data_IF_925882244510
#
_entry.id   IF_925882244510
#
_cell.length_a   1.000
_cell.length_b   1.000
_cell.length_c   1.000
_cell.angle_alpha   90.00
_cell.angle_beta   90.00
_cell.angle_gamma   90.00
#
_symmetry.space_group_name_H-M   'P 1'
#
loop_
_entity.id
_entity.type
_entity.pdbx_description
1 polymer ?
#
# COMPACT_ATOMS: atom_id res chain seq x y z
N UNK A 1 -13.11 -15.63 2.44
CA UNK A 1 -13.45 -13.55 2.35
C UNK A 1 -13.07 -13.11 1.03
N UNK A 2 -13.61 -13.07 0.64
CA UNK A 2 -14.29 -12.55 -1.37
C UNK A 2 -13.75 -10.91 -1.32
N UNK A 3 -12.64 -10.68 -2.09
CA UNK A 3 -12.21 -9.40 -2.63
C UNK A 3 -11.97 -9.06 -3.81
N UNK A 4 -12.89 -9.02 -4.63
CA UNK A 4 -13.28 -9.32 -5.99
C UNK A 4 -13.08 -8.05 -6.79
N UNK A 5 -12.37 -7.24 -6.57
CA UNK A 5 -11.37 -6.04 -7.25
C UNK A 5 -11.72 -5.91 -8.67
N UNK A 6 -12.63 -6.25 -9.26
CA UNK A 6 -12.80 -6.30 -10.54
C UNK A 6 -12.60 -4.81 -11.49
N UNK A 7 -11.31 -4.28 -11.93
CA UNK A 7 -10.62 -3.40 -12.50
C UNK A 7 -10.81 -4.11 -14.23
N UNK A 8 -12.29 -4.01 -14.97
CA UNK A 8 -12.21 -4.09 -15.66
C UNK A 8 -11.69 -3.15 -17.02
N UNK A 9 -10.25 -3.11 -17.24
CA UNK A 9 -9.81 -2.15 -17.85
C UNK A 9 -10.27 -3.03 -19.57
N UNK A 10 -11.34 -2.36 -20.20
CA UNK A 10 -11.32 -2.63 -21.49
C UNK A 10 -10.32 -1.78 -22.38
N UNK A 11 -9.16 -3.04 -22.54
CA UNK A 11 -8.05 -2.01 -23.22
C UNK A 11 -8.20 -2.06 -24.70
N UNK A 12 -8.79 -1.15 -24.79
CA UNK A 12 -8.79 -0.55 -26.39
C UNK A 12 -7.80 1.16 -26.40
N UNK A 13 -6.78 0.20 -27.50
CA UNK A 13 -6.24 1.35 -28.00
C UNK A 13 -5.54 2.15 -26.48
N UNK A 14 -3.98 2.14 -26.69
CA UNK A 14 -3.14 2.27 -26.57
C UNK A 14 -3.37 3.35 -28.42
N UNK A 15 -2.98 4.37 -28.08
CA UNK A 15 -3.15 5.14 -30.14
C UNK A 15 -1.89 4.70 -30.86
N UNK A 16 -1.45 4.33 -32.15
CA UNK A 16 -0.45 3.97 -32.47
C UNK A 16 0.63 4.52 -32.53
N UNK A 17 2.03 4.18 -32.66
CA UNK A 17 3.22 5.34 -32.43
C UNK A 17 2.99 5.85 -34.07
N UNK A 18 2.53 6.69 -33.65
CA UNK A 18 3.03 8.50 -34.71
C UNK A 18 2.41 9.46 -34.24
N UNK A 19 3.21 10.55 -34.30
CA UNK A 19 3.05 12.25 -33.87
C UNK A 19 2.50 12.57 -32.29
N UNK A 20 3.89 12.97 -31.76
CA UNK A 20 3.77 13.53 -30.20
C UNK A 20 3.00 12.96 -29.50
N UNK A 21 3.43 12.03 -28.28
CA UNK A 21 3.11 11.97 -27.15
C UNK A 21 1.95 12.57 -26.21
N UNK A 22 0.93 12.53 -26.12
CA UNK A 22 -0.11 13.17 -25.89
C UNK A 22 0.23 13.78 -24.14
N UNK A 23 -0.04 14.93 -23.84
CA UNK A 23 0.22 15.35 -22.78
C UNK A 23 -0.53 14.88 -21.29
N UNK A 24 -1.74 14.61 -22.19
CA UNK A 24 -2.50 13.86 -20.85
C UNK A 24 -3.37 12.46 -21.60
N UNK A 25 -2.99 11.24 -21.05
CA UNK A 25 -3.95 10.50 -21.32
C UNK A 25 -5.34 9.83 -20.24
N UNK A 26 -6.22 9.52 -19.99
CA UNK A 26 -7.09 9.54 -19.37
C UNK A 26 -7.59 7.97 -19.79
N UNK A 27 -7.68 7.16 -18.35
CA UNK A 27 -7.98 6.17 -18.75
C UNK A 27 -9.29 5.77 -17.63
N UNK A 28 -10.63 5.50 -18.11
CA UNK A 28 -11.62 5.41 -17.17
C UNK A 28 -11.61 3.50 -16.94
N UNK A 29 -11.60 2.92 -15.52
CA UNK A 29 -11.77 1.60 -15.21
C UNK A 29 -12.75 1.61 -14.56
N UNK A 30 -13.98 0.88 -14.32
CA UNK A 30 -14.78 0.36 -13.87
C UNK A 30 -14.03 0.16 -12.58
N UNK A 31 -14.53 0.21 -11.19
CA UNK A 31 -14.65 -1.05 -9.87
C UNK A 31 -15.69 -1.69 -9.77
N UNK A 32 -15.79 -2.86 -9.38
CA UNK A 32 -16.69 -3.90 -8.57
C UNK A 32 -15.94 -4.68 -7.76
N UNK A 33 -16.76 -4.80 -6.58
CA UNK A 33 -16.30 -5.85 -5.45
C UNK A 33 -17.22 -6.03 -4.84
N UNK A 34 -16.88 -7.27 -4.19
CA UNK A 34 -17.85 -7.38 -2.69
C UNK A 34 -16.88 -8.06 -1.96
N UNK A 35 -17.50 -7.72 -0.66
CA UNK A 35 -16.47 -7.69 0.95
C UNK A 35 -17.79 -8.26 1.59
N UNK A 36 -17.53 -9.14 2.52
CA UNK A 36 -18.54 -8.90 3.87
C UNK A 36 -18.62 -7.93 4.33
N UNK A 37 -17.49 -6.92 5.13
CA UNK A 37 -18.07 -5.59 5.01
C UNK A 37 -18.58 -4.60 4.33
N UNK A 38 -18.37 -4.67 2.97
CA UNK A 38 -19.05 -3.72 2.38
C UNK A 38 -20.26 -4.14 1.42
N UNK A 39 -20.50 -5.65 1.08
CA UNK A 39 -21.46 -6.18 0.80
C UNK A 39 -20.75 -5.29 -1.06
N UNK A 40 -22.08 -5.75 -2.14
CA UNK A 40 -21.44 -4.96 -3.39
C UNK A 40 -20.94 -3.80 -3.37
N UNK A 41 -19.80 -3.31 -4.18
CA UNK A 41 -18.97 -1.89 -4.12
C UNK A 41 -19.26 -1.75 -5.76
N UNK A 42 -19.55 -0.19 -5.98
CA UNK A 42 -19.54 -0.19 -7.28
C UNK A 42 -18.76 1.35 -7.49
N UNK A 43 -17.95 1.74 -8.34
CA UNK A 43 -17.26 2.88 -8.58
C UNK A 43 -16.56 2.73 -9.74
N UNK A 44 -15.69 3.85 -9.81
CA UNK A 44 -14.29 4.15 -11.35
C UNK A 44 -13.57 4.88 -10.82
N UNK A 45 -12.72 4.65 -11.30
CA UNK A 45 -11.22 5.46 -11.29
C UNK A 45 -10.63 5.88 -12.64
N UNK A 46 -10.50 6.65 -12.57
CA UNK A 46 -9.57 7.47 -13.93
C UNK A 46 -8.18 7.56 -13.69
N UNK A 47 -7.38 6.90 -14.09
CA UNK A 47 -5.63 7.60 -14.55
C UNK A 47 -5.42 8.36 -15.48
N UNK A 48 -4.82 9.58 -14.82
CA UNK A 48 -4.35 10.21 -15.87
C UNK A 48 -2.74 10.14 -15.86
N UNK A 49 -2.24 10.52 -17.11
CA UNK A 49 -1.10 10.01 -17.04
C UNK A 49 -0.37 11.82 -17.91
N UNK A 50 0.58 11.78 -17.23
CA UNK A 50 0.87 13.35 -17.40
C UNK A 50 2.69 13.47 -18.13
N UNK A 51 2.88 14.33 -18.66
CA UNK A 51 4.37 14.71 -18.75
C UNK A 51 4.45 15.63 -19.18
N UNK A 52 5.74 16.56 -17.76
CA UNK A 52 5.73 17.87 -17.85
C UNK A 52 6.43 18.81 -19.10
N UNK A 53 6.47 19.77 -19.30
CA UNK A 53 7.28 20.40 -20.62
C UNK A 53 9.13 20.62 -20.68
N UNK A 54 9.37 20.60 -19.13
CA UNK A 54 10.70 20.11 -18.57
C UNK A 54 11.00 18.87 -19.13
N UNK A 55 10.34 18.07 -19.20
CA UNK A 55 10.58 16.58 -19.41
C UNK A 55 10.59 16.47 -20.91
N UNK A 56 10.07 16.87 -21.82
CA UNK A 56 9.98 17.05 -23.29
C UNK A 56 11.61 16.94 -23.78
N UNK A 57 11.91 15.72 -24.86
CA UNK A 57 12.41 14.97 -25.71
C UNK A 57 13.89 14.20 -24.45
N UNK A 58 13.43 14.62 -23.45
CA UNK A 58 14.40 13.64 -22.34
C UNK A 58 13.63 12.11 -22.45
N UNK A 59 14.64 10.89 -23.19
CA UNK A 59 13.99 9.75 -23.42
C UNK A 59 13.90 9.02 -22.22
N UNK A 60 14.32 9.27 -21.17
CA UNK A 60 14.20 9.03 -19.86
C UNK A 60 13.51 9.15 -18.54
N UNK A 61 12.40 10.06 -19.18
CA UNK A 61 11.62 10.44 -18.53
C UNK A 61 10.70 9.41 -17.68
N UNK A 62 10.74 9.35 -16.61
CA UNK A 62 9.53 8.28 -16.36
C UNK A 62 7.82 9.19 -16.06
N UNK A 63 6.73 8.19 -16.33
CA UNK A 63 5.90 8.82 -16.81
C UNK A 63 5.33 9.23 -15.23
N UNK A 64 4.43 10.67 -14.99
CA UNK A 64 4.00 11.61 -13.97
C UNK A 64 2.65 10.54 -14.04
N UNK A 65 2.29 9.90 -13.04
CA UNK A 65 0.59 9.00 -12.95
C UNK A 65 -0.20 9.89 -12.13
N UNK A 66 -1.71 10.26 -11.91
CA UNK A 66 -2.93 10.52 -10.66
C UNK A 66 -3.85 9.65 -11.55
N UNK A 67 -4.92 8.85 -10.25
CA UNK A 67 -5.51 8.49 -10.40
C UNK A 67 -6.39 8.17 -9.55
N UNK A 68 -7.79 9.33 -9.68
CA UNK A 68 -8.75 9.97 -8.97
C UNK A 68 -9.69 8.46 -9.00
N UNK A 69 -10.23 7.99 -8.02
CA UNK A 69 -10.99 7.05 -7.93
C UNK A 69 -11.88 7.31 -6.75
N UNK A 70 -13.34 6.84 -7.25
CA UNK A 70 -14.54 6.82 -6.79
C UNK A 70 -15.16 5.73 -6.01
N UNK A 71 -15.57 4.74 -5.46
CA UNK A 71 -16.44 3.44 -5.02
C UNK A 71 -17.78 4.04 -3.85
N UNK A 72 -18.67 3.75 -4.39
CA UNK A 72 -19.75 3.75 -3.08
C UNK A 72 -20.29 2.35 -3.30
N UNK A 73 -20.34 1.99 -2.07
CA UNK A 73 -21.11 0.43 -1.49
C UNK A 73 -22.22 0.21 -1.17
N UNK A 74 -23.00 -1.03 -0.92
CA UNK A 74 -23.95 -1.41 -1.36
C UNK A 74 -24.47 -0.86 0.69
N UNK A 75 -23.32 -0.88 1.52
CA UNK A 75 -23.45 -0.66 3.00
C UNK A 75 -23.18 1.12 3.00
N UNK A 76 -23.12 1.94 2.28
CA UNK A 76 -23.31 2.93 2.42
C UNK A 76 -21.99 4.12 2.31
N UNK A 77 -21.26 3.50 1.89
CA UNK A 77 -19.43 3.60 2.45
C UNK A 77 -19.16 4.19 1.13
N UNK A 78 -17.86 5.44 1.40
CA UNK A 78 -17.89 6.06 0.35
C UNK A 78 -15.97 5.74 0.67
N UNK A 79 -15.73 5.74 -0.70
CA UNK A 79 -14.13 5.65 -0.59
C UNK A 79 -13.82 6.58 -2.27
N UNK A 80 -13.12 7.85 -1.53
CA UNK A 80 -12.99 8.94 -2.83
C UNK A 80 -11.25 8.75 -2.79
N UNK A 81 -10.57 8.74 -3.42
CA UNK A 81 -9.28 8.65 -3.10
C UNK A 81 -8.17 9.28 -4.81
N UNK A 82 -7.02 10.30 -4.68
CA UNK A 82 -6.07 9.90 -5.31
C UNK A 82 -4.77 9.82 -5.01
N UNK A 83 -4.27 8.83 -5.25
CA UNK A 83 -2.78 8.41 -5.29
C UNK A 83 -2.01 9.34 -6.51
N UNK A 84 -0.63 9.59 -6.41
CA UNK A 84 -0.47 10.35 -7.75
C UNK A 84 1.24 9.98 -7.29
N UNK A 85 2.17 10.07 -8.26
CA UNK A 85 3.71 9.66 -8.36
C UNK A 85 3.64 10.71 -9.96
N UNK A 86 4.86 11.67 -9.29
CA UNK A 86 5.02 12.69 -10.02
C UNK A 86 6.63 12.71 -10.23
N UNK A 87 7.04 12.52 -11.57
CA UNK A 87 8.71 13.04 -11.74
C UNK A 87 8.45 14.01 -12.55
N UNK A 88 9.49 14.92 -12.44
CA UNK A 88 9.40 16.56 -12.89
C UNK A 88 10.97 16.84 -12.99
N UNK A 89 11.41 17.58 -14.04
CA UNK A 89 12.44 18.37 -14.53
C UNK A 89 13.28 16.35 -14.41
N UNK A 90 13.60 16.04 -15.66
CA UNK A 90 14.33 15.14 -16.10
C UNK A 90 15.06 14.28 -14.33
N UNK A 91 13.53 13.81 -14.31
CA UNK A 91 13.43 12.51 -13.05
C UNK A 91 14.49 13.20 -11.75
N UNK A 92 14.39 14.70 -11.64
CA UNK A 92 15.15 14.78 -10.92
C UNK A 92 14.67 15.25 -9.58
N UNK A 93 13.30 15.51 -9.35
CA UNK A 93 12.40 15.91 -8.24
C UNK A 93 11.48 14.20 -8.33
N UNK A 94 11.04 13.67 -7.19
CA UNK A 94 10.14 12.50 -7.32
C UNK A 94 9.46 12.85 -5.98
N UNK A 95 7.67 13.18 -6.30
CA UNK A 95 7.00 13.66 -5.81
C UNK A 95 5.30 11.98 -5.50
N UNK A 96 5.20 11.76 -4.58
CA UNK A 96 4.49 10.46 -4.71
C UNK A 96 3.83 10.73 -2.84
N UNK A 97 2.41 10.44 -3.26
CA UNK A 97 1.45 9.61 -1.94
C UNK A 97 -0.19 9.90 -2.54
N UNK A 98 -0.80 10.26 -1.72
CA UNK A 98 -2.46 10.36 -1.27
C UNK A 98 -3.31 11.30 -1.19
N UNK A 99 -4.01 12.13 -1.64
CA UNK A 99 -5.17 12.58 -1.30
C UNK A 99 -6.84 11.80 -1.17
N UNK A 100 -6.91 11.50 -0.14
CA UNK A 100 -8.39 11.30 -0.14
C UNK A 100 -9.52 11.62 1.55
N UNK A 101 -10.58 10.71 1.01
CA UNK A 101 -11.53 10.86 1.72
C UNK A 101 -12.30 9.37 2.13
N UNK A 102 -12.60 9.06 3.34
CA UNK A 102 -13.10 7.29 3.58
C UNK A 102 -13.83 7.29 4.58
N UNK A 103 -14.91 7.29 4.37
CA UNK A 103 -16.16 6.28 5.23
C UNK A 103 -16.31 4.97 4.76
N UNK A 104 -15.85 4.54 5.63
CA UNK A 104 -15.67 3.22 5.58
C UNK A 104 -15.85 2.30 7.16
N UNK A 105 -16.21 0.91 6.75
CA UNK A 105 -16.35 0.17 8.73
C UNK A 105 -15.82 -1.06 8.18
N UNK A 106 -14.73 -1.43 8.91
CA UNK A 106 -13.15 -2.16 9.12
C UNK A 106 -13.44 -3.47 10.31
N UNK A 107 -13.17 -4.66 10.04
CA UNK A 107 -12.63 -5.03 11.08
C UNK A 107 -11.63 -4.38 11.94
N UNK A 108 -12.08 -5.21 13.50
CA UNK A 108 -10.86 -4.93 14.34
C UNK A 108 -10.75 -6.15 15.11
N UNK A 109 -9.55 -6.28 15.20
CA UNK A 109 -9.08 -7.99 16.03
C UNK A 109 -8.39 -7.74 17.28
N UNK A 110 -7.86 -6.27 18.02
CA UNK A 110 -7.43 -6.30 18.83
C UNK A 110 -5.73 -5.48 18.55
N UNK A 111 -4.82 -5.86 19.56
CA UNK A 111 -3.85 -5.08 19.20
C UNK A 111 -2.74 -6.17 20.41
N UNK A 112 -1.85 -6.16 19.67
CA UNK A 112 -0.46 -6.93 20.34
C UNK A 112 -0.22 -8.31 20.31
N UNK A 113 -0.82 -8.79 21.52
CA UNK A 113 -0.92 -9.75 22.38
C UNK A 113 -2.64 -10.11 22.62
N UNK A 114 -3.67 -8.62 22.67
CA UNK A 114 -4.66 -9.37 23.19
C UNK A 114 -5.68 -9.23 22.14
N UNK A 115 -5.65 -10.01 21.18
CA UNK A 115 -6.83 -10.59 19.72
C UNK A 115 -8.07 -10.65 20.68
N UNK A 116 -8.95 -10.03 19.74
CA UNK A 116 -10.31 -10.27 20.24
C UNK A 116 -10.90 -10.79 18.99
N UNK A 117 -11.77 -11.26 19.74
CA UNK A 117 -13.29 -11.71 18.32
C UNK A 117 -13.34 -10.39 17.56
N UNK A 118 -13.36 -10.91 15.82
CA UNK A 118 -13.71 -9.69 14.96
C UNK A 118 -14.77 -8.77 15.36
N UNK A 119 -14.36 -7.04 15.28
CA UNK A 119 -15.38 -6.26 16.09
C UNK A 119 -15.67 -5.25 14.60
N UNK A 120 -16.60 -4.93 14.45
CA UNK A 120 -16.91 -3.97 13.54
C UNK A 120 -16.95 -2.37 14.08
N UNK A 121 -15.71 -2.01 13.23
CA UNK A 121 -16.01 -0.43 13.56
C UNK A 121 -16.17 0.74 12.68
N UNK A 122 -16.92 1.77 12.49
CA UNK A 122 -17.23 2.43 11.32
C UNK A 122 -16.03 3.65 11.80
N UNK A 123 -15.60 4.27 10.24
CA UNK A 123 -14.87 5.68 10.46
C UNK A 123 -15.36 6.16 9.39
N UNK A 124 -14.76 7.91 9.52
CA UNK A 124 -14.46 8.90 8.67
C UNK A 124 -13.74 9.37 8.56
N UNK A 125 -12.99 9.95 7.34
CA UNK A 125 -11.62 10.50 7.34
C UNK A 125 -11.22 10.93 6.55
N UNK A 126 -10.60 12.11 6.22
CA UNK A 126 -9.59 12.57 5.10
C UNK A 126 -8.34 11.97 5.66
N UNK A 127 -7.51 11.96 4.46
CA UNK A 127 -6.22 11.47 4.48
C UNK A 127 -5.15 12.23 3.42
N UNK A 128 -4.59 12.49 4.10
CA UNK A 128 -3.34 13.67 3.00
C UNK A 128 -1.99 13.19 3.76
N UNK A 129 -1.28 12.19 2.36
CA UNK A 129 0.38 11.82 2.64
C UNK A 129 1.17 12.72 1.20
N UNK A 130 1.77 12.85 1.85
CA UNK A 130 2.53 13.74 0.38
C UNK A 130 4.26 13.76 0.93
N UNK A 131 5.01 13.09 -0.05
CA UNK A 131 6.56 12.69 -0.07
C UNK A 131 6.99 13.59 -1.33
N UNK A 132 8.13 14.03 -1.04
CA UNK A 132 8.60 15.32 -1.46
C UNK A 132 10.60 15.10 -2.26
N UNK A 133 10.55 13.99 -2.79
CA UNK A 133 12.05 13.98 -2.73
C UNK A 133 12.95 14.72 -3.95
N UNK A 134 14.33 15.25 -3.83
CA UNK A 134 15.15 15.38 -4.81
C UNK A 134 16.65 14.21 -4.88
N UNK A 135 16.29 14.06 -6.36
CA UNK A 135 17.38 12.95 -6.90
C UNK A 135 19.03 13.69 -6.41
N UNK A 136 19.90 12.95 -5.42
CA UNK A 136 20.67 13.06 -4.67
C UNK A 136 22.47 12.52 -5.39
N UNK A 137 21.74 11.29 -5.76
CA UNK A 137 22.85 10.32 -6.87
C UNK A 137 22.05 9.41 -7.33
N UNK A 138 23.31 8.43 -7.54
CA UNK A 138 22.99 7.35 -8.61
C UNK A 138 23.72 6.01 -7.35
N UNK A 139 23.00 5.09 -7.36
CA UNK A 139 23.92 3.99 -6.42
C UNK A 139 23.72 2.82 -7.19
N UNK A 140 24.45 1.75 -7.57
CA UNK A 140 24.60 0.30 -8.10
C UNK A 140 24.18 0.66 -9.71
N UNK A 141 24.97 1.43 -9.92
CA UNK A 141 24.78 1.65 -11.31
C UNK A 141 24.02 2.65 -12.08
N UNK A 142 24.13 2.87 -13.67
CA UNK A 142 23.61 4.53 -14.12
C UNK A 142 21.48 4.14 -13.87
N UNK A 143 20.94 3.14 -13.89
CA UNK A 143 19.48 2.93 -13.52
C UNK A 143 19.10 3.01 -11.71
N UNK A 144 20.46 3.16 -11.08
CA UNK A 144 19.78 3.11 -9.66
C UNK A 144 20.15 4.86 -9.20
N UNK A 145 18.78 5.10 -8.91
CA UNK A 145 18.59 6.71 -8.63
C UNK A 145 18.25 6.76 -7.35
N UNK A 146 19.13 7.73 -6.31
CA UNK A 146 18.81 7.80 -4.80
C UNK A 146 17.79 9.32 -5.15
N UNK A 147 16.92 9.20 -4.42
CA UNK A 147 16.35 10.76 -3.80
C UNK A 147 16.08 10.59 -2.40
N UNK A 148 15.97 11.48 -1.84
CA UNK A 148 16.19 12.49 0.07
C UNK A 148 15.17 13.34 -0.16
N UNK A 149 14.29 13.41 0.85
CA UNK A 149 13.48 14.73 0.93
C UNK A 149 13.02 14.58 2.17
N UNK A 150 11.74 15.31 2.36
CA UNK A 150 10.60 15.03 2.97
C UNK A 150 9.28 14.91 2.78
N UNK A 151 8.51 14.19 4.32
CA UNK A 151 7.94 13.83 4.04
C UNK A 151 6.23 14.74 5.16
N UNK A 152 5.16 14.48 4.40
CA UNK A 152 4.44 15.02 5.12
C UNK A 152 2.84 13.80 5.19
N UNK A 153 2.13 13.84 6.49
CA UNK A 153 0.96 13.06 6.71
C UNK A 153 0.04 13.96 7.85
N UNK A 154 -1.28 13.34 7.27
CA UNK A 154 -2.37 14.36 8.02
C UNK A 154 -3.61 12.93 7.77
N UNK A 155 -3.99 13.07 9.07
CA UNK A 155 -5.45 11.96 8.95
C UNK A 155 -6.62 12.66 10.29
N UNK A 156 -7.55 13.12 9.73
CA UNK A 156 -8.21 13.46 11.00
C UNK A 156 -9.60 12.18 10.96
N UNK A 157 -8.92 10.85 12.19
CA UNK A 157 -9.54 9.32 12.14
C UNK A 157 -10.79 10.02 13.16
N UNK A 158 -12.18 10.01 12.69
CA UNK A 158 -13.25 10.23 13.28
C UNK A 158 -14.15 8.97 13.50
N UNK A 159 -14.08 8.20 14.48
CA UNK A 159 -14.44 6.95 14.92
C UNK A 159 -16.17 7.09 15.20
N UNK A 160 -17.20 6.61 14.26
CA UNK A 160 -18.72 7.11 14.10
C UNK A 160 -19.39 6.08 14.66
N UNK A 161 -18.60 4.41 14.75
CA UNK A 161 -19.93 3.26 15.17
C UNK A 161 -18.86 2.13 15.96
N UNK A 162 -18.74 1.78 16.80
CA UNK A 162 -17.86 0.57 17.52
C UNK A 162 -18.88 -0.66 17.75
N UNK A 163 -18.32 -1.63 17.86
CA UNK A 163 -19.20 -2.77 18.20
C UNK A 163 -19.24 -2.35 19.88
N UNK A 164 -20.54 -2.62 20.58
CA UNK A 164 -21.17 -2.58 21.65
C UNK A 164 -20.16 -3.56 22.71
N UNK A 165 -19.39 -3.06 23.45
CA UNK A 165 -18.71 -4.32 24.84
C UNK A 165 -17.39 -4.94 23.89
N UNK A 166 -17.12 -4.20 22.57
CA UNK A 166 -15.86 -4.39 21.96
C UNK A 166 -14.53 -3.86 22.58
N UNK A 167 -13.54 -4.42 22.56
CA UNK A 167 -12.44 -3.48 23.13
C UNK A 167 -12.43 -2.10 22.36
N UNK A 168 -12.72 -1.23 21.90
CA UNK A 168 -12.57 -0.17 20.94
C UNK A 168 -13.55 0.99 22.21
N UNK A 169 -14.73 0.28 22.30
CA UNK A 169 -15.80 0.73 22.81
C UNK A 169 -15.46 1.00 24.44
N UNK A 170 -14.62 0.21 25.31
CA UNK A 170 -13.83 0.58 26.01
C UNK A 170 -13.21 1.78 26.56
N UNK A 171 -12.60 2.76 25.23
CA UNK A 171 -12.24 3.78 25.90
C UNK A 171 -10.53 3.45 25.80
N UNK A 172 -9.80 2.36 26.66
CA UNK A 172 -8.57 2.30 26.64
C UNK A 172 -8.15 2.06 25.16
N UNK A 173 -8.27 1.90 23.79
CA UNK A 173 -7.47 1.79 23.01
C UNK A 173 -6.99 3.29 22.74
N UNK A 174 -5.52 3.85 22.47
CA UNK A 174 -5.40 4.88 22.21
C UNK A 174 -5.70 4.62 20.52
N UNK A 175 -6.87 6.65 20.58
CA UNK A 175 -7.13 6.32 19.20
C UNK A 175 -8.70 5.79 19.19
N UNK A 176 -8.74 5.02 20.06
CA UNK A 176 -9.90 4.34 19.74
C UNK A 176 -11.61 4.96 19.65
N UNK A 177 -11.42 6.51 20.56
CA UNK A 177 -12.76 7.40 19.65
C UNK A 177 -12.31 7.99 18.76
N UNK A 178 -10.88 7.98 17.58
CA UNK A 178 -10.59 8.79 17.42
C UNK A 178 -9.68 9.29 17.43
N UNK A 179 -9.05 9.86 16.54
CA UNK A 179 -7.54 10.88 16.42
C UNK A 179 -7.46 11.65 15.15
N UNK A 180 -6.67 12.76 15.66
CA UNK A 180 -6.66 13.63 14.37
C UNK A 180 -4.47 13.56 14.45
N UNK A 181 -3.93 13.03 13.55
CA UNK A 181 -2.77 12.33 13.23
C UNK A 181 -2.29 13.85 12.28
N UNK A 182 -1.01 14.34 12.38
CA UNK A 182 -0.69 15.69 12.03
C UNK A 182 0.95 15.20 11.90
N UNK A 183 1.66 14.97 10.80
CA UNK A 183 3.30 14.21 10.89
C UNK A 183 3.81 14.96 9.54
N UNK A 184 5.28 14.99 10.29
CA UNK A 184 6.56 15.56 9.40
C UNK A 184 7.52 14.69 9.20
N UNK A 185 8.71 14.19 8.41
CA UNK A 185 9.63 13.22 8.21
C UNK A 185 10.43 13.85 7.32
N UNK A 186 11.33 12.61 7.25
CA UNK A 186 12.59 12.60 5.94
C UNK A 186 12.59 11.23 5.55
N UNK A 187 12.62 11.55 4.18
CA UNK A 187 12.41 9.77 3.88
C UNK A 187 14.07 9.80 3.07
N UNK A 188 14.17 8.42 2.61
CA UNK A 188 15.01 7.98 1.28
C UNK A 188 14.22 7.34 0.23
N UNK A 189 14.70 7.35 -1.22
CA UNK A 189 13.73 6.33 -1.70
C UNK A 189 14.78 5.98 -2.81
N UNK A 190 15.01 5.00 -3.08
CA UNK A 190 15.82 4.35 -4.13
C UNK A 190 15.07 3.29 -5.26
N UNK A 191 15.49 3.22 -6.38
CA UNK A 191 15.23 2.71 -7.25
C UNK A 191 15.76 2.04 -8.67
N UNK A 192 16.14 1.44 -9.20
CA UNK A 192 16.96 0.54 -9.84
C UNK A 192 16.13 -0.53 -10.68
N UNK A 193 14.96 -0.51 -10.61
CA UNK A 193 13.83 -1.61 -11.49
C UNK A 193 14.16 -1.19 -12.70
N UNK A 194 14.29 -2.03 -13.48
CA UNK A 194 14.09 -2.89 -14.66
C UNK A 194 12.78 -1.73 -15.42
N UNK A 195 11.35 -2.49 -14.86
CA UNK A 195 10.23 -2.08 -14.96
C UNK A 195 9.57 -1.41 -13.87
N UNK A 196 8.45 -0.98 -13.74
CA UNK A 196 8.05 -0.51 -12.60
C UNK A 196 6.36 -1.11 -11.94
N UNK A 197 6.19 -2.06 -13.37
CA UNK A 197 4.89 -2.97 -13.40
C UNK A 197 5.40 -4.21 -12.79
N UNK A 198 6.40 -4.67 -13.67
CA UNK A 198 6.55 -5.91 -13.28
C UNK A 198 8.22 -6.06 -13.66
N UNK A 199 8.72 -5.20 -12.37
CA UNK A 199 10.51 -5.90 -12.19
C UNK A 199 10.84 -7.31 -12.34
N UNK A 200 11.77 -7.08 -13.45
CA UNK A 200 12.58 -8.92 -13.39
C UNK A 200 14.08 -8.52 -12.65
N UNK A 201 14.39 -7.48 -12.43
CA UNK A 201 16.17 -6.80 -11.96
C UNK A 201 16.08 -5.59 -11.60
N UNK A 202 16.81 -5.44 -10.15
CA UNK A 202 17.00 -4.39 -9.50
C UNK A 202 16.44 -3.91 -8.22
N UNK A 203 16.62 -3.21 -7.87
CA UNK A 203 15.63 -3.26 -6.01
C UNK A 203 15.17 -1.92 -6.15
N UNK A 204 13.93 -1.69 -4.95
CA UNK A 204 13.57 -0.80 -4.87
C UNK A 204 13.32 -0.47 -3.40
N UNK A 205 13.39 0.61 -3.00
CA UNK A 205 13.74 0.70 -1.10
C UNK A 205 12.99 1.97 -1.09
N UNK A 206 12.39 1.86 0.29
CA UNK A 206 11.38 3.59 0.95
C UNK A 206 11.70 3.14 2.14
N UNK A 207 12.70 4.15 2.30
CA UNK A 207 12.68 4.75 3.98
C UNK A 207 12.35 5.86 4.81
N UNK A 208 11.67 6.23 5.96
CA UNK A 208 11.48 7.15 6.42
C UNK A 208 11.35 7.28 7.51
N UNK A 209 12.12 8.56 8.29
CA UNK A 209 11.29 8.49 9.83
C UNK A 209 10.42 9.55 10.62
N UNK A 210 9.56 9.55 10.37
CA UNK A 210 8.39 10.61 11.20
C UNK A 210 9.08 10.88 12.20
N UNK A 211 9.06 12.08 12.76
CA UNK A 211 9.83 12.95 13.77
C UNK A 211 8.45 13.66 14.78
N UNK A 212 8.28 12.99 15.63
CA UNK A 212 7.57 13.73 16.87
C UNK A 212 5.97 13.70 15.97
N UNK A 213 6.03 12.50 15.60
CA UNK A 213 4.20 13.01 15.02
C UNK A 213 2.93 13.28 16.09
N UNK A 214 2.00 14.32 15.78
CA UNK A 214 1.06 14.99 16.68
C UNK A 214 0.03 13.92 16.29
N UNK A 215 -0.71 13.13 17.34
CA UNK A 215 -2.05 12.62 17.28
C UNK A 215 -3.34 13.07 18.35
N UNK A 216 -4.01 14.26 18.25
CA UNK A 216 -4.85 14.98 19.18
C UNK A 216 -5.76 13.71 19.49
N UNK A 217 -6.49 13.84 20.60
CA UNK A 217 -7.66 12.71 20.78
C UNK A 217 -6.88 11.60 21.10
N UNK A 218 -6.08 11.02 20.83
CA UNK A 218 -5.58 9.80 20.76
C UNK A 218 -5.21 9.09 22.22
N UNK A 219 -5.09 10.02 23.43
CA UNK A 219 -4.82 9.73 24.74
C UNK A 219 -5.70 8.81 24.75
N UNK A 220 -6.38 7.31 25.88
CA UNK A 220 -7.04 7.12 27.03
C UNK A 220 -7.88 8.32 27.10
N UNK A 221 -7.95 9.29 27.69
CA UNK A 221 -8.48 10.24 27.93
C UNK A 221 -8.48 11.73 27.24
N UNK A 222 -8.33 11.68 25.82
CA UNK A 222 -8.70 12.41 24.55
C UNK A 222 -7.41 13.53 24.61
N UNK A 223 -6.46 13.17 25.39
CA UNK A 223 -4.98 13.70 25.47
C UNK A 223 -4.23 14.01 24.10
N UNK A 224 -3.49 14.79 23.83
CA UNK A 224 -2.33 14.02 22.58
C UNK A 224 -1.41 13.87 22.66
N UNK A 225 -1.32 12.79 21.89
CA UNK A 225 -0.17 11.68 22.00
C UNK A 225 0.71 12.15 20.96
N UNK A 226 2.31 11.50 21.56
CA UNK A 226 3.20 11.93 20.47
C UNK A 226 3.81 10.68 20.04
N UNK A 227 4.41 10.59 18.85
CA UNK A 227 5.38 9.53 18.68
C UNK A 227 6.11 9.80 17.85
N UNK A 228 7.30 9.07 17.57
CA UNK A 228 8.04 9.05 16.30
C UNK A 228 7.78 7.24 15.67
N UNK A 229 8.10 7.34 14.09
CA UNK A 229 7.89 5.77 13.17
C UNK A 229 8.91 5.98 12.63
N UNK A 230 9.73 5.13 12.50
CA UNK A 230 10.93 4.43 11.44
C UNK A 230 9.80 3.43 10.54
N UNK A 231 10.03 3.64 9.20
CA UNK A 231 9.39 2.68 8.53
C UNK A 231 10.61 1.93 7.34
N UNK A 232 10.89 1.53 6.83
CA UNK A 232 11.44 0.30 5.76
C UNK A 232 11.01 -0.40 4.81
N UNK A 233 10.60 0.04 3.71
CA UNK A 233 10.01 -1.22 2.73
C UNK A 233 10.76 -1.44 1.32
N UNK A 234 12.00 -2.60 1.54
CA UNK A 234 12.45 -3.04 0.63
C UNK A 234 12.41 -4.08 -0.23
N UNK A 235 12.12 -3.81 -1.75
CA UNK A 235 11.99 -5.36 -2.76
C UNK A 235 13.16 -5.34 -3.47
N UNK A 236 13.77 -6.85 -3.58
CA UNK A 236 14.60 -7.49 -4.69
C UNK A 236 14.14 -8.17 -5.65
N UNK A 237 14.49 -8.07 -6.96
CA UNK A 237 14.33 -8.96 -8.08
C UNK A 237 15.24 -9.62 -8.74
N UNK A 238 15.06 -11.03 -9.03
CA UNK A 238 16.42 -11.64 -9.39
C UNK A 238 15.45 -12.72 -10.62
N UNK A 239 15.82 -12.04 -11.58
CA UNK A 239 15.72 -13.21 -12.69
C UNK A 239 16.17 -14.30 -12.82
N UNK A 240 15.36 -15.51 -12.82
CA UNK A 240 15.95 -17.24 -12.48
C UNK A 240 15.86 -17.36 -14.02
N UNK A 241 15.48 -16.78 -15.30
CA UNK A 241 15.65 -17.24 -16.96
C UNK A 241 14.76 -16.20 -17.65
N UNK A 242 14.33 -16.94 -18.62
CA UNK A 242 13.36 -16.12 -19.49
C UNK A 242 12.11 -15.78 -18.93
N UNK A 243 11.64 -16.70 -18.29
CA UNK A 243 10.31 -16.89 -17.68
C UNK A 243 9.88 -16.78 -16.38
N UNK A 244 11.27 -16.34 -15.22
CA UNK A 244 10.79 -16.58 -14.12
C UNK A 244 11.18 -15.44 -13.55
N UNK A 245 10.73 -14.67 -12.15
CA UNK A 245 11.13 -13.64 -11.55
C UNK A 245 11.18 -14.47 -10.13
N UNK A 246 12.21 -14.37 -9.49
CA UNK A 246 11.95 -14.50 -7.73
C UNK A 246 12.18 -12.67 -7.08
N UNK A 247 11.18 -12.38 -6.29
CA UNK A 247 11.29 -11.34 -5.97
C UNK A 247 11.05 -11.64 -4.27
N UNK A 248 11.74 -10.94 -3.58
CA UNK A 248 12.35 -10.76 -2.32
C UNK A 248 11.39 -9.56 -1.14
N UNK A 249 10.50 -9.10 -0.46
CA UNK A 249 10.65 -8.04 -0.01
C UNK A 249 10.57 -7.82 1.65
N UNK A 250 11.37 -7.05 2.04
CA UNK A 250 11.10 -7.06 3.49
C UNK A 250 10.78 -5.45 4.11
N UNK A 251 9.89 -5.73 4.94
CA UNK A 251 9.19 -4.85 5.85
C UNK A 251 9.60 -4.54 7.00
N UNK A 252 9.59 -3.22 7.25
CA UNK A 252 9.69 -2.81 8.97
C UNK A 252 9.22 -1.00 9.47
N UNK A 253 8.95 -1.69 10.39
CA UNK A 253 8.21 -0.95 11.09
C UNK A 253 8.31 -0.30 12.41
N UNK A 254 9.06 0.67 13.06
CA UNK A 254 9.01 0.64 14.75
C UNK A 254 8.51 2.19 14.94
N UNK A 255 8.09 2.25 16.04
CA UNK A 255 7.19 3.24 16.71
C UNK A 255 7.45 3.35 18.35
N UNK A 256 8.22 4.63 18.61
CA UNK A 256 8.43 5.51 19.64
C UNK A 256 7.54 5.96 20.22
N UNK A 257 6.97 5.89 21.49
CA UNK A 257 6.16 6.21 22.36
C UNK A 257 4.69 5.84 21.78
N UNK A 258 3.62 6.95 22.47
CA UNK A 258 2.07 6.16 22.21
C UNK A 258 1.38 6.52 20.54
N UNK A 259 1.23 5.82 19.79
CA UNK A 259 1.04 6.17 18.29
C UNK A 259 -0.80 5.44 18.80
N UNK A 260 -1.88 6.48 18.00
CA UNK A 260 -2.83 6.27 17.95
C UNK A 260 -3.29 4.73 17.03
N UNK A 261 -3.92 3.66 17.73
CA UNK A 261 -4.45 2.45 16.41
C UNK A 261 -4.21 2.76 15.00
N UNK A 262 -4.73 3.41 14.60
CA UNK A 262 -4.81 3.64 13.19
C UNK A 262 -3.50 4.21 12.71
N UNK A 263 -2.18 4.40 12.98
CA UNK A 263 -1.12 5.15 13.05
C UNK A 263 -0.27 3.80 13.67
N UNK A 264 -0.20 2.68 14.28
CA UNK A 264 0.38 1.65 14.21
C UNK A 264 0.80 0.43 13.13
N UNK A 265 1.86 -0.47 13.64
CA UNK A 265 2.48 -1.03 12.41
C UNK A 265 1.32 -2.16 12.10
N UNK A 266 1.10 -2.42 10.51
CA UNK A 266 -0.40 -3.33 10.12
C UNK A 266 0.07 -4.46 9.85
N UNK A 267 0.18 -6.02 9.48
CA UNK A 267 0.45 -6.90 8.78
C UNK A 267 -0.90 -7.68 8.46
N UNK A 268 -0.93 -8.49 7.45
CA UNK A 268 -2.21 -8.79 6.66
C UNK A 268 -2.53 -7.68 5.46
N UNK A 269 -3.72 -8.09 4.77
CA UNK A 269 -4.01 -7.84 3.44
C UNK A 269 -3.31 -8.15 1.87
N UNK A 270 -3.79 -7.50 0.88
CA UNK A 270 -3.09 -7.74 -0.33
C UNK A 270 -1.72 -7.16 -0.64
N UNK A 271 -1.38 -6.97 0.48
CA UNK A 271 0.23 -6.50 -0.11
C UNK A 271 1.53 -6.94 0.78
N UNK A 272 1.27 -7.31 2.58
CA UNK A 272 1.81 -7.45 3.57
C UNK A 272 1.35 -8.75 4.37
N UNK A 273 1.64 -10.24 4.29
CA UNK A 273 1.29 -11.30 4.04
C UNK A 273 -0.19 -11.90 4.25
N UNK A 274 -0.23 -11.92 2.43
CA UNK A 274 -1.57 -12.30 1.78
C UNK A 274 -1.89 -13.93 2.54
N UNK A 275 -3.11 -13.59 3.15
CA UNK A 275 -4.01 -14.72 3.77
C UNK A 275 -4.80 -14.51 5.11
N UNK A 276 -4.19 -13.31 5.42
CA UNK A 276 -4.86 -12.17 5.98
C UNK A 276 -5.85 -10.90 5.84
N UNK A 277 -6.71 -10.94 6.60
CA UNK A 277 -7.38 -9.90 6.66
C UNK A 277 -6.41 -8.39 6.68
N UNK A 278 -6.94 -7.36 5.96
CA UNK A 278 -5.87 -6.23 6.24
C UNK A 278 -6.06 -5.64 7.16
N UNK A 279 -4.58 -5.56 8.08
CA UNK A 279 -4.00 -5.23 9.19
C UNK A 279 -4.93 -6.30 10.32
N UNK A 280 -5.08 -7.41 9.76
CA UNK A 280 -5.53 -8.45 10.62
C UNK A 280 -4.83 -8.46 12.41
N UNK A 281 -3.60 -7.57 12.35
CA UNK A 281 -2.71 -8.07 13.33
C UNK A 281 -1.99 -6.59 13.62
N UNK A 282 -2.25 -5.68 14.51
CA UNK A 282 -1.46 -4.52 14.53
C UNK A 282 -0.48 -4.34 15.85
N UNK A 283 0.67 -3.76 15.82
CA UNK A 283 1.35 -3.25 17.20
C UNK A 283 2.13 -1.96 16.84
N UNK A 284 3.04 -1.61 18.03
CA UNK A 284 4.26 -0.61 17.78
C UNK A 284 5.02 -1.18 16.56
N UNK A 285 5.84 -2.05 16.53
CA UNK A 285 6.64 -3.08 15.96
C UNK A 285 6.44 -3.36 15.16
N UNK A 286 6.73 -4.12 14.14
CA UNK A 286 6.84 -5.05 12.60
C UNK A 286 8.11 -5.29 12.25
N UNK A 287 8.48 -6.83 11.42
CA UNK A 287 9.25 -7.22 11.08
C UNK A 287 8.47 -8.03 9.68
N UNK A 288 8.97 -8.19 8.74
CA UNK A 288 7.92 -8.51 7.81
C UNK A 288 8.70 -8.85 6.70
N UNK A 289 9.20 -10.43 6.61
CA UNK A 289 9.91 -11.01 5.12
C UNK A 289 9.19 -11.99 4.31
N UNK A 290 8.80 -11.37 2.94
CA UNK A 290 7.74 -12.63 1.82
C UNK A 290 8.87 -12.59 0.68
N UNK A 291 8.47 -13.58 0.10
CA UNK A 291 8.89 -14.41 -1.08
C UNK A 291 7.67 -14.44 -2.30
N UNK A 292 7.89 -14.28 -3.73
CA UNK A 292 7.44 -14.78 -4.51
C UNK A 292 8.07 -15.26 -5.71
N UNK A 293 7.66 -16.19 -6.24
CA UNK A 293 8.30 -17.06 -7.43
C UNK A 293 7.04 -16.94 -8.47
N UNK A 294 7.76 -16.11 -9.38
CA UNK A 294 6.70 -15.38 -10.49
C UNK A 294 7.29 -16.07 -12.02
N UNK A 295 6.08 -16.62 -12.72
CA UNK A 295 6.27 -17.49 -13.92
C UNK A 295 5.36 -16.90 -15.23
N UNK A 296 6.45 -16.72 -15.93
CA UNK A 296 5.36 -16.02 -17.43
C UNK A 296 4.82 -17.99 -17.85
N UNK A 297 4.04 -18.29 -17.93
CA UNK A 297 3.50 -19.74 -18.47
C UNK A 297 3.02 -19.52 -19.71
N UNK A 298 1.96 -18.93 -20.56
CA UNK A 298 1.42 -18.62 -21.19
C UNK A 298 1.05 -17.15 -22.22
N UNK A 299 1.43 -16.80 -23.21
CA UNK A 299 1.36 -15.60 -23.47
C UNK A 299 0.74 -14.53 -22.62
N UNK A 300 -0.24 -14.09 -21.99
CA UNK A 300 -0.80 -13.06 -21.16
C UNK A 300 -0.57 -13.88 -19.56
N UNK A 301 -0.86 -15.08 -19.44
CA UNK A 301 -1.02 -15.73 -18.35
C UNK A 301 -0.16 -15.87 -17.78
N UNK A 302 0.34 -15.49 -16.38
CA UNK A 302 1.20 -15.63 -15.12
C UNK A 302 0.87 -16.68 -14.37
N UNK A 303 1.40 -16.98 -13.54
CA UNK A 303 1.32 -17.51 -11.94
C UNK A 303 2.43 -17.45 -11.33
N UNK A 304 2.00 -17.49 -9.70
CA UNK A 304 2.59 -17.27 -8.93
C UNK A 304 2.92 -18.08 -7.20
N UNK A 305 3.47 -18.18 -6.69
CA UNK A 305 3.64 -19.00 -5.68
C UNK A 305 4.51 -18.27 -4.48
N UNK A 306 4.12 -18.06 -3.12
CA UNK A 306 4.23 -17.05 -2.28
C UNK A 306 4.14 -17.39 -0.81
N UNK A 307 5.23 -17.01 -0.46
CA UNK A 307 5.04 -17.18 1.30
C UNK A 307 5.58 -15.82 2.30
N UNK A 308 5.38 -15.87 2.99
CA UNK A 308 5.91 -14.54 4.05
C UNK A 308 5.75 -15.14 5.76
N UNK A 309 6.70 -14.18 6.07
CA UNK A 309 6.78 -14.62 8.11
C UNK A 309 7.38 -13.26 8.54
N UNK A 310 6.14 -12.50 9.25
CA UNK A 310 6.14 -11.77 10.07
C UNK A 310 6.33 -11.76 11.59
N UNK A 311 6.90 -10.56 12.03
CA UNK A 311 6.95 -10.72 13.54
C UNK A 311 6.38 -9.31 14.03
N UNK A 312 5.32 -9.19 15.22
CA UNK A 312 5.01 -8.09 15.79
C UNK A 312 5.92 -7.36 16.84
N UNK A 313 5.87 -6.62 17.64
CA UNK A 313 6.40 -6.04 18.73
C UNK A 313 5.63 -5.17 19.10
N UNK A 314 6.45 -4.23 20.73
CA UNK A 314 6.15 -3.34 21.45
C UNK A 314 7.39 -2.73 22.20
N UNK A 315 7.13 -1.85 22.83
CA UNK A 315 7.89 -1.10 23.90
C UNK A 315 8.70 -2.08 24.40
N UNK A 316 7.97 -3.48 25.39
CA UNK A 316 8.57 -4.08 26.19
C UNK A 316 9.44 -5.24 25.03
N UNK A 317 8.42 -5.58 23.83
CA UNK A 317 9.80 -6.44 23.34
C UNK A 317 9.51 -6.16 21.97
N UNK A 318 10.81 -5.62 21.88
CA UNK A 318 11.06 -5.30 19.99
C UNK A 318 10.21 -5.85 18.67
N UNK A 319 10.60 -7.17 19.21
CA UNK A 319 9.84 -8.32 18.19
C UNK A 319 9.70 -9.29 18.84
N UNK A 320 8.77 -9.90 19.02
CA UNK A 320 8.27 -11.43 19.33
C UNK A 320 8.95 -12.70 18.49
N UNK A 321 9.46 -12.90 18.52
CA UNK A 321 10.41 -13.70 17.55
C UNK A 321 9.83 -15.16 17.98
N UNK A 322 8.89 -15.34 18.96
CA UNK A 322 7.98 -16.66 19.66
C UNK A 322 6.94 -16.77 18.93
N UNK A 323 6.08 -15.69 18.28
CA UNK A 323 5.09 -15.88 18.09
C UNK A 323 4.94 -15.30 16.66
N UNK A 324 5.63 -15.49 15.56
CA UNK A 324 5.46 -14.95 14.34
C UNK A 324 4.14 -15.48 13.27
N UNK A 325 3.60 -14.73 12.90
CA UNK A 325 2.80 -14.72 11.65
C UNK A 325 3.25 -15.18 10.25
N UNK A 326 2.86 -16.22 10.33
CA UNK A 326 3.32 -17.09 8.78
C UNK A 326 2.39 -17.30 7.64
N UNK A 327 2.08 -16.47 6.41
CA UNK A 327 1.63 -16.99 5.57
C UNK A 327 1.97 -17.52 4.21
N UNK A 328 1.58 -18.08 3.47
CA UNK A 328 1.44 -19.13 1.91
C UNK A 328 0.67 -18.85 0.91
N UNK A 329 0.88 -18.99 -0.19
CA UNK A 329 -0.58 -19.11 -1.03
C UNK A 329 0.18 -19.19 -2.63
N UNK A 330 -0.92 -18.99 -3.21
CA UNK A 330 -0.70 -19.17 -5.16
C UNK A 330 -1.32 -18.07 -5.78
N UNK A 331 -1.26 -17.73 -6.97
CA UNK A 331 -2.28 -16.55 -7.82
C UNK A 331 -1.96 -16.92 -8.92
N UNK A 332 -2.87 -16.29 -10.05
CA UNK A 332 -2.85 -16.43 -10.83
C UNK A 332 -2.61 -14.62 -11.71
N UNK A 333 -2.25 -14.34 -12.89
CA UNK A 333 -2.30 -13.28 -13.64
C UNK A 333 -1.88 -13.43 -14.78
N UNK A 334 -3.20 -12.06 -15.19
CA UNK A 334 -3.34 -11.95 -16.53
C UNK A 334 -2.51 -10.15 -16.58
N UNK A 335 -1.84 -10.36 -18.18
CA UNK A 335 -1.46 -8.98 -18.57
C UNK A 335 -2.05 -8.38 -18.50
N UNK A 336 -2.54 -7.20 -18.40
CA UNK A 336 -3.90 -6.39 -19.29
C UNK A 336 -3.11 -5.32 -20.05
N UNK A 337 -2.06 -4.95 -19.74
CA UNK A 337 -1.55 -3.98 -20.56
C UNK A 337 0.23 -4.53 -21.50
N UNK A 338 0.23 -5.35 -22.31
CA UNK A 338 1.85 -5.93 -23.00
C UNK A 338 2.64 -4.56 -22.94
N UNK A 339 2.94 -3.64 -23.06
CA UNK A 339 3.71 -2.57 -23.45
C UNK A 339 4.14 -2.15 -21.94
N UNK A 340 3.49 -2.43 -21.33
CA UNK A 340 4.23 -1.99 -19.89
C UNK A 340 4.17 -2.65 -18.47
N UNK A 341 3.45 -4.56 -19.33
CA UNK A 341 3.59 -5.52 -18.39
C UNK A 341 2.59 -5.70 -17.24
N UNK A 342 1.83 -4.86 -17.37
CA UNK A 342 0.75 -4.73 -15.90
C UNK A 342 -0.17 -5.52 -16.13
N UNK A 343 -0.02 -6.52 -14.85
CA UNK A 343 -0.70 -7.60 -14.53
C UNK A 343 -2.15 -7.43 -13.97
N UNK A 344 -3.31 -7.90 -13.69
CA UNK A 344 -4.11 -8.20 -13.13
C UNK A 344 -4.00 -9.18 -12.63
N UNK A 345 -4.06 -9.64 -11.16
CA UNK A 345 -3.93 -10.64 -10.00
C UNK A 345 -4.86 -11.19 -9.58
N UNK A 346 -4.94 -12.40 -9.57
CA UNK A 346 -5.55 -13.43 -8.46
C UNK A 346 -4.87 -13.73 -7.50
N UNK A 347 -4.97 -13.75 -6.45
CA UNK A 347 -4.44 -14.23 -5.20
C UNK A 347 -5.02 -15.03 -4.42
N UNK A 348 -5.00 -16.36 -3.90
CA UNK A 348 -5.34 -17.31 -2.77
C UNK A 348 -3.92 -17.12 -1.54
N UNK A 349 -4.52 -16.83 -0.71
CA UNK A 349 -3.22 -17.23 0.13
C UNK A 349 -4.24 -17.75 1.73
N UNK A 350 -3.25 -18.50 2.94
CA UNK A 350 -3.63 -19.39 3.76
C UNK A 350 -2.77 -18.63 4.99
N UNK A 351 -3.33 -18.49 5.66
CA UNK A 351 -2.67 -17.97 7.21
C UNK A 351 -2.84 -18.85 8.61
N UNK A 352 -2.76 -18.41 9.70
CA UNK A 352 -3.41 -19.49 10.86
C UNK A 352 -4.90 -19.14 10.63
N UNK A 353 -5.83 -19.97 10.73
CA UNK A 353 -6.68 -19.83 10.57
C UNK A 353 -7.58 -18.86 10.16
N UNK A 354 -7.10 -18.60 8.72
CA UNK A 354 -7.15 -17.46 7.83
C UNK A 354 -7.37 -17.62 6.54
N UNK A 355 -7.96 -17.31 5.62
CA UNK A 355 -7.97 -17.39 4.61
C UNK A 355 -8.31 -16.06 3.42
N UNK A 356 -7.66 -15.47 2.84
CA UNK A 356 -7.82 -14.50 1.35
C UNK A 356 -8.01 -14.42 0.37
N UNK A 357 -9.14 -14.08 -0.44
CA UNK A 357 -8.30 -14.35 -1.96
C UNK A 357 -8.36 -12.80 -2.24
N UNK A 358 -7.26 -12.12 -3.01
CA UNK A 358 -7.43 -10.95 -3.71
C UNK A 358 -7.11 -10.57 -4.91
N UNK A 359 -7.83 -10.12 -5.89
CA UNK A 359 -8.03 -9.53 -6.48
C UNK A 359 -7.61 -8.12 -7.10
N UNK A 360 -6.67 -8.11 -7.44
CA UNK A 360 -5.97 -6.49 -7.70
C UNK A 360 -5.43 -6.34 -8.85
N UNK A 361 -4.90 -4.94 -9.21
CA UNK A 361 -3.98 -4.66 -10.16
C UNK A 361 -2.31 -4.27 -9.69
N UNK A 362 -1.43 -4.64 -10.49
CA UNK A 362 0.04 -4.78 -10.17
C UNK A 362 0.47 -5.86 -9.39
N UNK A 363 1.51 -6.01 -9.06
CA UNK A 363 2.74 -6.76 -8.21
C UNK A 363 2.22 -6.38 -6.69
N UNK A 364 2.24 -7.26 -6.08
CA UNK A 364 2.19 -7.20 -4.69
C UNK A 364 3.34 -6.06 -3.78
N UNK A 365 4.08 -6.40 -4.52
CA UNK A 365 5.63 -5.38 -4.34
C UNK A 365 6.62 -5.20 -5.33
#
# INVERSE_FOLDING_TARGET
MFLVLVLLGGSTLAPPDTARPKRLALIPVPLVYYTPETRLAVGAAATATLRFSRDDGFAAARPSQATLAVAYTQNRQLLLYLPFQLFYNHNTYYAYGEAGYYRYTYYFYGLGRQEVPRELYSVNFPRVRVNAFRRVGRLLGERGQLYAGLRYQYEDYQVTRVAPGGLLAGGTVPGGQGSRLTGGGLGLFFDSRDNVFYPRKGVVADVGAFLRNRATGAGPAGETARFSRYVADVAEYHALGRRAVLALNYAGSLIVGTAPFNALSQLGGSRRLRGYYEARYRDQNLALVQSEVRLEVYKRLGAVVFGGVGALGDEQKLLRLRDPKAAYGAGLRFTANRRDHLNVRLDYGLGRQSTGFYLTVGEAF
#
